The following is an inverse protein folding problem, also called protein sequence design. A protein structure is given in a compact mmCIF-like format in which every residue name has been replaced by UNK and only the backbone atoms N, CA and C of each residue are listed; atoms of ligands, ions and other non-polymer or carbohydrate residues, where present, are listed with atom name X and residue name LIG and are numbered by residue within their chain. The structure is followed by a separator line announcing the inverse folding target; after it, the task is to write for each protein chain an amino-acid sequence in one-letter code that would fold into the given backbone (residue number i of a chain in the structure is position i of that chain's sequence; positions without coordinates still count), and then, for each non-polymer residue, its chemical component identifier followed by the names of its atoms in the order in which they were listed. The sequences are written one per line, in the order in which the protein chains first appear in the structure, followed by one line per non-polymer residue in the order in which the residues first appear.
data_IF_747468045119
#
_entry.id   IF_747468045119
#
_cell.length_a   1.000
_cell.length_b   1.000
_cell.length_c   1.000
_cell.angle_alpha   90.00
_cell.angle_beta   90.00
_cell.angle_gamma   90.00
#
_symmetry.space_group_name_H-M   'P 1'
#
loop_
_entity.id
_entity.type
_entity.pdbx_description
1 polymer ?
#
# COMPACT_ATOMS: atom_id res chain seq x y z
N UNK A 1 18.32 -28.41 -33.28
CA UNK A 1 18.97 -29.09 -31.69
C UNK A 1 18.17 -27.82 -30.90
N UNK A 2 18.59 -26.48 -31.54
CA UNK A 2 17.83 -25.01 -30.81
C UNK A 2 16.94 -25.08 -30.25
N UNK A 3 15.66 -25.47 -31.39
CA UNK A 3 14.30 -25.71 -31.25
C UNK A 3 13.97 -26.37 -29.92
N UNK A 4 14.68 -27.63 -29.51
CA UNK A 4 13.68 -28.60 -28.23
C UNK A 4 14.86 -27.39 -26.81
N UNK A 5 15.09 -26.81 -27.01
CA UNK A 5 15.86 -26.05 -25.68
C UNK A 5 14.92 -24.99 -24.99
N UNK A 6 14.69 -24.13 -26.26
CA UNK A 6 13.75 -23.25 -26.23
C UNK A 6 12.14 -23.89 -25.72
N UNK A 7 11.85 -25.27 -26.19
CA UNK A 7 10.40 -25.74 -25.81
C UNK A 7 11.26 -25.83 -23.90
N UNK A 8 12.42 -26.46 -23.66
CA UNK A 8 12.33 -27.22 -22.31
C UNK A 8 11.90 -26.04 -21.39
N UNK A 9 13.01 -24.41 -22.03
CA UNK A 9 12.56 -23.26 -20.97
C UNK A 9 11.01 -23.03 -20.64
N UNK A 10 10.60 -22.59 -21.87
CA UNK A 10 8.96 -23.09 -21.23
C UNK A 10 8.26 -23.63 -20.31
N UNK A 11 8.81 -25.44 -20.75
CA UNK A 11 7.83 -26.19 -19.75
C UNK A 11 8.37 -25.75 -18.85
N UNK A 12 9.65 -25.34 -18.24
CA UNK A 12 10.07 -25.53 -16.47
C UNK A 12 9.17 -23.79 -16.76
N UNK A 13 9.46 -23.11 -17.26
CA UNK A 13 8.86 -21.46 -16.90
C UNK A 13 7.46 -21.78 -16.51
N UNK A 14 6.58 -22.77 -17.37
CA UNK A 14 4.88 -22.76 -17.16
C UNK A 14 4.91 -23.74 -15.53
N UNK A 15 6.03 -25.16 -15.38
CA UNK A 15 5.79 -25.49 -13.71
C UNK A 15 6.13 -25.11 -13.08
N UNK A 16 7.16 -24.19 -12.81
CA UNK A 16 7.35 -23.35 -11.80
C UNK A 16 6.31 -22.28 -11.90
N UNK A 17 5.82 -21.40 -12.86
CA UNK A 17 4.45 -20.41 -12.99
C UNK A 17 3.90 -20.92 -11.58
N UNK A 18 2.85 -22.75 -12.32
CA UNK A 18 1.74 -23.37 -12.10
C UNK A 18 2.20 -23.75 -10.12
N UNK A 19 3.21 -24.12 -9.73
CA UNK A 19 3.82 -24.29 -8.48
C UNK A 19 3.78 -22.97 -7.87
N UNK A 20 3.77 -21.90 -7.67
CA UNK A 20 3.77 -20.46 -7.47
C UNK A 20 2.53 -19.94 -7.50
N UNK A 21 1.96 -20.44 -8.62
CA UNK A 21 0.55 -19.88 -8.45
C UNK A 21 -0.64 -21.15 -7.75
N UNK A 22 -0.02 -22.35 -7.57
CA UNK A 22 -0.65 -23.03 -6.41
C UNK A 22 -0.41 -22.53 -5.62
N UNK A 23 0.65 -22.49 -4.83
CA UNK A 23 1.42 -21.95 -3.87
C UNK A 23 0.37 -20.95 -3.05
N UNK A 24 0.32 -19.99 -3.99
CA UNK A 24 -0.26 -18.97 -2.87
C UNK A 24 -1.88 -19.14 -3.01
N UNK A 25 -2.70 -19.64 -3.90
CA UNK A 25 -3.83 -19.56 -4.26
C UNK A 25 -4.69 -21.06 -2.97
N UNK A 26 -3.76 -21.65 -3.42
CA UNK A 26 -4.16 -22.78 -2.58
C UNK A 26 -4.74 -22.73 -1.10
N UNK A 27 -3.68 -22.03 0.11
CA UNK A 27 -4.17 -21.64 0.83
C UNK A 27 -5.60 -20.59 1.38
N UNK A 28 -5.66 -19.71 0.54
CA UNK A 28 -7.03 -18.92 0.29
C UNK A 28 -8.25 -20.03 0.36
N UNK A 29 -8.02 -20.46 -0.84
CA UNK A 29 -9.03 -21.54 -1.53
C UNK A 29 -9.55 -22.61 0.07
N UNK A 30 -8.49 -23.27 0.70
CA UNK A 30 -8.31 -24.10 1.25
C UNK A 30 -8.88 -23.19 2.80
N UNK A 31 -9.09 -21.73 3.11
CA UNK A 31 -9.44 -21.72 4.03
C UNK A 31 -11.06 -21.31 3.81
N UNK A 32 -11.90 -21.68 2.77
CA UNK A 32 -13.25 -21.74 2.87
C UNK A 32 -13.48 -23.08 3.02
N UNK A 33 -12.93 -24.24 3.43
CA UNK A 33 -13.21 -25.08 3.82
C UNK A 33 -13.73 -25.41 5.38
N UNK A 34 -12.69 -24.34 5.72
CA UNK A 34 -12.63 -24.17 7.84
C UNK A 34 -13.79 -23.76 8.38
N UNK A 35 -15.35 -23.59 7.12
CA UNK A 35 -16.02 -22.44 7.78
C UNK A 35 -17.39 -23.17 7.06
N UNK A 36 -18.38 -23.08 7.87
CA UNK A 36 -19.58 -23.49 7.47
C UNK A 36 -20.29 -22.52 6.75
N UNK A 37 -21.65 -22.36 5.65
CA UNK A 37 -22.29 -20.87 4.98
C UNK A 37 -22.91 -20.31 6.18
N UNK A 38 -23.47 -21.13 7.35
CA UNK A 38 -24.77 -20.66 8.31
C UNK A 38 -23.28 -19.38 9.01
N UNK A 39 -22.36 -20.11 9.56
CA UNK A 39 -21.42 -18.97 10.39
C UNK A 39 -20.75 -18.32 9.58
N UNK A 40 -20.35 -18.30 8.20
CA UNK A 40 -20.17 -17.28 7.72
C UNK A 40 -21.03 -16.09 6.90
N UNK A 41 -22.26 -16.37 7.20
CA UNK A 41 -23.81 -15.38 7.11
C UNK A 41 -23.81 -14.64 8.24
N UNK A 42 -24.00 -15.58 9.76
CA UNK A 42 -23.72 -14.81 10.94
C UNK A 42 -22.68 -13.62 10.56
N UNK A 43 -21.88 -13.99 10.72
CA UNK A 43 -20.44 -13.61 10.81
C UNK A 43 -20.67 -12.08 9.37
N UNK A 44 -21.09 -12.24 8.24
CA UNK A 44 -21.29 -10.69 7.58
C UNK A 44 -22.41 -9.84 7.99
N UNK A 45 -23.10 -10.28 9.18
CA UNK A 45 -23.86 -9.12 10.10
C UNK A 45 -23.37 -9.18 11.22
N UNK A 46 -22.06 -9.14 11.70
CA UNK A 46 -21.48 -8.95 13.01
C UNK A 46 -20.84 -7.53 12.77
N UNK A 47 -21.65 -6.67 13.11
CA UNK A 47 -21.14 -5.32 13.80
C UNK A 47 -20.17 -4.94 14.06
N UNK A 48 -19.18 -5.60 14.86
CA UNK A 48 -18.00 -5.26 15.04
C UNK A 48 -16.91 -5.64 14.14
N UNK A 49 -16.84 -7.12 13.17
CA UNK A 49 -16.42 -7.51 12.04
C UNK A 49 -16.49 -6.25 10.84
N UNK A 50 -17.84 -5.75 11.08
CA UNK A 50 -18.37 -4.62 9.59
C UNK A 50 -17.40 -3.51 10.07
N UNK A 51 -17.62 -3.11 11.47
CA UNK A 51 -17.00 -1.90 11.83
C UNK A 51 -15.62 -1.77 11.22
N UNK A 52 -14.49 -3.19 12.04
CA UNK A 52 -13.33 -3.36 11.84
C UNK A 52 -13.24 -3.47 10.69
N UNK A 53 -13.06 -3.68 9.66
CA UNK A 53 -13.05 -4.04 7.69
C UNK A 53 -13.11 -2.03 7.55
N UNK A 54 -14.89 -1.84 8.35
CA UNK A 54 -14.85 -0.09 7.66
C UNK A 54 -13.48 0.47 8.33
N UNK A 55 -13.35 0.66 9.50
CA UNK A 55 -11.95 1.16 10.07
C UNK A 55 -10.47 1.34 9.30
N UNK A 56 -10.57 -0.26 8.96
CA UNK A 56 -9.28 -0.80 8.38
C UNK A 56 -9.25 -0.06 6.87
N UNK A 57 -10.51 0.01 5.96
CA UNK A 57 -10.58 0.73 5.10
C UNK A 57 -10.29 1.96 4.88
N UNK A 58 -10.76 2.67 5.68
CA UNK A 58 -11.00 4.40 5.93
C UNK A 58 -9.31 4.75 6.63
N UNK A 59 -8.85 3.63 7.38
CA UNK A 59 -7.70 4.48 7.88
C UNK A 59 -6.34 3.99 6.63
N UNK A 60 -6.59 2.87 6.03
CA UNK A 60 -6.05 2.91 4.61
C UNK A 60 -5.87 3.58 3.64
N UNK A 61 -6.97 4.28 3.46
CA UNK A 61 -7.41 5.61 2.38
C UNK A 61 -6.87 6.42 3.06
N UNK A 62 -6.95 7.16 3.84
CA UNK A 62 -6.55 8.32 4.54
C UNK A 62 -4.96 8.17 4.61
N UNK A 63 -3.92 7.08 5.05
CA UNK A 63 -2.80 6.73 4.83
C UNK A 63 -2.47 6.89 3.42
N UNK A 64 -2.75 6.22 2.35
CA UNK A 64 -2.42 6.65 0.86
C UNK A 64 -2.56 7.74 0.44
N UNK A 65 -3.65 8.90 0.95
CA UNK A 65 -3.57 10.55 0.56
C UNK A 65 -2.48 11.03 1.50
N UNK A 66 -2.43 10.47 2.80
CA UNK A 66 -1.43 11.65 3.15
C UNK A 66 0.02 11.01 2.60
N UNK A 67 0.74 10.08 2.30
CA UNK A 67 1.40 9.15 1.55
C UNK A 67 1.46 9.84 0.63
N UNK A 68 0.63 10.29 -0.36
CA UNK A 68 0.45 11.15 -2.10
C UNK A 68 0.97 12.15 -1.56
N UNK A 69 -0.03 13.24 -0.94
CA UNK A 69 0.77 14.52 -0.36
C UNK A 69 2.01 14.61 -0.05
N UNK A 70 2.60 13.95 0.80
CA UNK A 70 3.81 13.95 1.22
C UNK A 70 4.87 13.30 0.57
N UNK A 71 4.26 12.10 -0.17
CA UNK A 71 6.00 11.46 -0.92
C UNK A 71 5.75 12.04 -1.80
N UNK A 72 5.10 12.47 -3.30
CA UNK A 72 5.10 13.30 -4.35
C UNK A 72 5.92 14.19 -4.31
N UNK A 73 6.23 14.65 -3.60
CA UNK A 73 7.07 16.00 -3.28
C UNK A 73 8.41 15.51 -3.12
N UNK A 74 8.70 14.99 -2.23
CA UNK A 74 9.70 13.96 -2.09
C UNK A 74 10.33 13.30 -3.24
N UNK A 75 9.51 12.48 -3.50
CA UNK A 75 9.76 11.57 -5.35
C UNK A 75 10.46 11.83 -5.96
N UNK A 76 9.35 13.32 -6.45
CA UNK A 76 10.06 14.62 -7.51
C UNK A 76 11.20 14.71 -7.43
N UNK A 77 11.50 15.38 -6.05
CA UNK A 77 12.87 15.61 -5.32
C UNK A 77 14.11 14.71 -6.23
N UNK A 78 14.07 13.80 -5.51
CA UNK A 78 14.63 12.79 -5.57
C UNK A 78 14.94 12.34 -6.76
N UNK A 79 13.67 12.08 -7.89
CA UNK A 79 13.87 11.53 -9.15
C UNK A 79 14.63 12.73 -9.92
N UNK A 80 14.81 13.99 -9.64
CA UNK A 80 15.54 15.30 -10.40
C UNK A 80 16.74 15.25 -9.79
N UNK A 81 16.98 15.16 -8.73
CA UNK A 81 18.50 15.89 -8.06
C UNK A 81 19.54 15.04 -7.45
N UNK A 82 20.79 14.77 -7.95
CA UNK A 82 21.64 14.01 -8.01
C UNK A 82 22.54 14.77 -6.53
N UNK A 83 22.88 14.13 -5.27
CA UNK A 83 23.48 14.87 -4.66
C UNK A 83 24.16 13.60 -3.60
N UNK A 84 25.47 14.15 -2.92
CA UNK A 84 26.65 12.93 -2.09
C UNK A 84 25.61 12.03 -1.39
N UNK A 85 24.94 12.25 -1.14
CA UNK A 85 24.34 11.67 0.09
C UNK A 85 22.47 11.08 -0.48
N UNK A 86 22.00 11.36 -1.58
CA UNK A 86 21.09 10.68 -2.21
C UNK A 86 20.98 8.84 -1.59
N UNK A 87 21.65 7.75 -2.09
CA UNK A 87 21.67 6.74 -1.92
C UNK A 87 21.62 6.52 -0.09
N UNK A 88 22.07 7.02 0.44
CA UNK A 88 21.88 6.95 2.23
C UNK A 88 20.32 7.41 2.67
N UNK A 89 19.82 8.54 1.81
CA UNK A 89 18.46 9.01 2.26
C UNK A 89 17.54 8.20 1.56
N UNK A 90 17.75 7.47 0.36
CA UNK A 90 16.99 6.33 -0.09
C UNK A 90 16.41 4.85 0.59
N UNK A 91 17.67 4.58 1.35
CA UNK A 91 18.23 3.88 2.36
C UNK A 91 17.55 4.06 3.28
N UNK A 92 17.63 5.51 3.71
CA UNK A 92 16.90 5.96 5.49
C UNK A 92 15.35 5.52 5.05
N UNK A 93 14.64 6.23 4.26
CA UNK A 93 13.60 5.82 3.73
C UNK A 93 12.90 4.75 3.67
N UNK A 94 13.82 3.62 3.06
CA UNK A 94 13.11 2.33 2.92
C UNK A 94 12.97 1.45 4.13
N UNK A 95 14.11 1.78 5.20
CA UNK A 95 14.27 1.21 6.45
C UNK A 95 12.92 0.51 7.42
N UNK A 96 11.82 1.06 6.93
CA UNK A 96 10.63 0.86 7.62
C UNK A 96 9.84 -0.44 6.78
N UNK A 97 10.42 -0.65 5.92
CA UNK A 97 10.25 -2.12 4.79
C UNK A 97 11.06 -3.13 4.78
N UNK A 98 11.81 -3.16 6.17
CA UNK A 98 13.00 -3.92 6.55
C UNK A 98 13.08 -4.62 7.77
N UNK A 99 12.47 -3.57 8.31
CA UNK A 99 11.97 -4.16 10.14
C UNK A 99 11.10 -4.68 10.53
N UNK A 100 11.04 -5.51 11.31
CA UNK A 100 9.79 -6.07 11.34
C UNK A 100 8.74 -5.31 11.74
N UNK A 101 7.85 -5.39 11.47
CA UNK A 101 6.62 -4.36 12.23
C UNK A 101 6.51 -4.04 13.39
N UNK A 102 6.52 -5.26 14.09
CA UNK A 102 6.09 -5.30 15.56
C UNK A 102 7.05 -3.81 16.07
N UNK A 103 8.55 -4.16 15.75
CA UNK A 103 10.03 -3.58 15.91
C UNK A 103 9.24 -2.13 15.56
N UNK A 104 9.07 -1.81 14.17
CA UNK A 104 8.24 -0.32 14.08
C UNK A 104 7.64 0.44 14.71
N UNK A 105 6.42 -0.58 15.54
CA UNK A 105 5.45 -0.37 16.27
C UNK A 105 6.07 0.29 17.89
N UNK A 106 7.13 -0.54 17.71
CA UNK A 106 7.84 -0.20 19.06
C UNK A 106 8.44 0.83 18.69
N UNK A 107 9.20 0.99 17.82
CA UNK A 107 9.83 2.32 17.37
C UNK A 107 9.36 3.97 17.61
N UNK A 108 7.56 3.76 16.75
CA UNK A 108 6.93 4.44 16.99
C UNK A 108 6.67 4.72 18.21
N UNK A 109 5.94 3.96 19.00
CA UNK A 109 5.65 3.94 20.60
C UNK A 109 6.74 4.81 21.40
N UNK A 110 8.28 4.33 21.10
CA UNK A 110 9.11 5.56 21.75
C UNK A 110 8.84 7.07 21.65
N UNK A 111 8.44 7.30 20.28
CA UNK A 111 8.17 8.38 19.67
C UNK A 111 7.01 8.99 20.12
N UNK A 112 6.12 8.57 20.28
CA UNK A 112 4.80 8.59 20.40
C UNK A 112 4.33 8.86 21.65
N UNK A 113 4.95 8.28 22.85
CA UNK A 113 4.44 8.01 24.13
C UNK A 113 4.88 9.10 25.10
N UNK A 114 3.81 9.46 25.77
CA UNK A 114 4.04 11.11 26.43
C UNK A 114 5.12 11.18 27.37
N UNK A 115 5.83 9.87 27.45
CA UNK A 115 7.69 10.14 28.11
C UNK A 115 8.34 10.89 27.11
N UNK A 116 7.64 10.73 25.93
CA UNK A 116 9.12 11.28 25.03
C UNK A 116 8.58 12.74 24.80
N UNK A 117 9.67 13.32 24.10
CA UNK A 117 9.40 15.17 24.09
C UNK A 117 8.32 15.46 23.00
N UNK A 118 8.47 14.62 21.83
CA UNK A 118 7.31 14.75 20.77
C UNK A 118 5.49 14.25 21.47
N UNK A 119 5.57 12.97 22.17
CA UNK A 119 4.80 12.47 22.44
C UNK A 119 3.81 13.48 23.61
N UNK A 120 4.75 13.92 24.32
CA UNK A 120 4.35 15.53 25.34
C UNK A 120 3.91 16.81 24.60
N UNK A 121 4.30 16.37 23.79
CA UNK A 121 3.76 18.32 22.79
C UNK A 121 2.31 17.75 22.24
N UNK A 122 2.29 16.24 21.73
CA UNK A 122 1.06 16.11 20.96
C UNK A 122 -0.28 15.73 22.26
N UNK A 123 0.72 15.52 23.39
CA UNK A 123 -0.57 15.09 24.73
C UNK A 123 -1.27 16.66 24.94
N UNK A 124 -0.52 17.55 24.93
CA UNK A 124 -0.27 19.19 25.87
C UNK A 124 -1.14 19.47 24.85
N UNK A 125 -1.56 19.33 23.60
CA UNK A 125 -2.28 19.88 22.23
C UNK A 125 -3.63 19.27 22.35
N UNK A 126 -3.85 18.35 23.02
CA UNK A 126 -5.26 17.49 23.11
C UNK A 126 -4.59 16.44 21.86
N UNK A 127 -3.60 16.49 20.87
CA UNK A 127 -3.42 15.61 19.83
C UNK A 127 -3.00 13.97 20.40
N UNK A 128 -3.97 13.41 21.09
CA UNK A 128 -3.88 11.60 21.25
C UNK A 128 -3.77 11.02 19.91
N UNK A 129 -2.96 10.23 19.96
CA UNK A 129 -2.15 9.24 19.06
C UNK A 129 -2.49 7.64 19.72
N UNK A 130 -1.97 7.63 20.80
CA UNK A 130 -2.18 6.22 20.93
C UNK A 130 -3.38 5.86 21.35
N UNK A 131 -3.65 4.33 20.86
CA UNK A 131 -5.09 3.79 21.13
C UNK A 131 -6.10 4.85 20.15
N UNK A 132 -5.86 5.37 18.92
CA UNK A 132 -6.84 6.28 18.18
C UNK A 132 -6.65 5.84 16.49
N UNK A 133 -7.32 6.19 16.26
CA UNK A 133 -7.24 6.48 14.51
C UNK A 133 -6.58 6.80 13.97
N UNK A 134 -5.80 7.71 14.72
CA UNK A 134 -4.56 8.91 14.20
C UNK A 134 -3.34 7.86 14.49
N UNK A 135 -3.48 7.04 15.79
CA UNK A 135 -2.10 6.35 15.65
C UNK A 135 -2.50 4.84 14.86
N UNK A 136 -3.44 4.71 14.29
CA UNK A 136 -3.61 3.31 13.51
C UNK A 136 -3.08 4.04 11.98
N UNK A 137 -3.43 5.33 11.42
CA UNK A 137 -2.83 6.10 10.57
C UNK A 137 -0.94 5.81 10.35
N UNK A 138 -0.73 6.71 11.68
CA UNK A 138 0.54 6.69 11.30
C UNK A 138 1.30 5.85 11.51
N UNK A 139 0.85 4.09 11.67
CA UNK A 139 1.20 3.53 11.79
C UNK A 139 1.86 2.41 10.55
N UNK A 140 0.34 2.66 9.76
CA UNK A 140 0.30 2.15 8.30
C UNK A 140 0.98 2.98 7.43
N UNK A 141 1.23 4.79 8.00
CA UNK A 141 1.73 5.24 7.16
C UNK A 141 3.71 5.31 6.88
N UNK A 142 3.91 4.75 8.29
CA UNK A 142 5.25 4.74 8.88
C UNK A 142 6.15 3.27 7.62
N UNK A 143 5.02 2.36 7.52
CA UNK A 143 5.01 0.71 6.85
C UNK A 143 5.12 1.10 5.27
N UNK A 144 4.45 1.81 5.10
CA UNK A 144 3.43 1.53 3.93
C UNK A 144 3.75 3.20 2.72
N UNK A 145 4.53 4.36 3.07
CA UNK A 145 4.85 5.06 2.54
C UNK A 145 5.90 5.12 1.70
N UNK A 146 7.18 4.52 1.92
CA UNK A 146 8.04 4.59 1.18
C UNK A 146 7.84 3.71 -0.32
N UNK A 147 6.77 2.51 0.05
CA UNK A 147 6.16 1.99 -1.55
C UNK A 147 5.63 3.30 -2.84
N UNK A 148 4.66 4.09 -2.17
CA UNK A 148 4.73 5.06 -3.08
C UNK A 148 5.63 5.82 -3.13
N UNK A 149 6.94 6.55 -2.32
CA UNK A 149 7.91 7.35 -2.97
C UNK A 149 9.07 6.70 -4.16
N UNK A 150 9.23 5.10 -3.64
CA UNK A 150 9.76 4.62 -5.10
C UNK A 150 9.00 4.32 -6.30
N UNK A 151 7.52 4.48 -5.99
CA UNK A 151 6.89 4.24 -7.25
C UNK A 151 6.97 5.14 -8.22
N UNK A 152 6.90 6.24 -7.44
CA UNK A 152 6.31 7.87 -7.97
C UNK A 152 7.80 8.18 -8.44
N UNK A 153 9.03 7.98 -7.67
CA UNK A 153 10.09 8.46 -8.31
C UNK A 153 10.70 7.75 -9.65
N UNK A 154 10.33 6.54 -9.57
CA UNK A 154 10.43 5.87 -10.96
C UNK A 154 9.37 6.33 -12.09
N UNK A 155 8.32 6.40 -11.89
CA UNK A 155 7.50 6.87 -12.63
C UNK A 155 7.98 8.67 -13.46
N UNK A 156 8.44 9.24 -12.01
CA UNK A 156 9.60 10.49 -12.47
C UNK A 156 10.42 10.36 -13.81
N UNK A 157 11.08 9.32 -13.11
CA UNK A 157 12.96 8.50 -13.51
C UNK A 157 11.90 8.94 -15.05
N UNK A 158 10.94 7.95 -15.46
CA UNK A 158 10.34 7.65 -16.56
C UNK A 158 10.45 8.95 -17.36
N UNK A 159 10.22 10.16 -17.09
CA UNK A 159 9.62 11.34 -17.65
C UNK A 159 11.02 12.01 -18.01
N UNK A 160 10.86 11.63 -19.80
CA UNK A 160 12.55 12.19 -20.27
C UNK A 160 12.69 13.99 -19.51
N UNK A 161 14.01 14.35 -19.08
CA UNK A 161 14.18 15.76 -18.74
C UNK A 161 14.07 16.58 -19.74
N UNK A 162 14.58 16.23 -21.06
CA UNK A 162 14.59 17.34 -22.46
C UNK A 162 13.35 17.80 -22.45
N UNK A 163 12.09 16.54 -21.94
CA UNK A 163 10.32 17.36 -22.52
C UNK A 163 9.89 18.41 -21.67
N UNK A 164 10.81 18.18 -19.97
CA UNK A 164 10.54 19.57 -19.24
C UNK A 164 11.39 20.98 -19.61
N UNK A 165 12.46 20.84 -20.58
CA UNK A 165 13.33 21.79 -20.86
C UNK A 165 12.24 22.35 -21.96
N UNK A 166 12.13 21.48 -23.00
CA UNK A 166 11.16 22.41 -23.91
C UNK A 166 10.11 23.30 -23.45
N UNK A 167 9.18 22.42 -22.41
CA UNK A 167 8.22 23.50 -22.06
C UNK A 167 9.17 24.54 -20.95
N UNK A 168 9.46 24.43 -20.38
CA UNK A 168 10.29 25.81 -19.91
C UNK A 168 10.81 26.73 -21.28
N UNK A 169 11.35 26.00 -21.87
CA UNK A 169 12.02 27.14 -23.01
C UNK A 169 11.24 27.87 -23.93
N UNK A 170 9.88 27.07 -23.84
CA UNK A 170 8.21 27.62 -24.55
C UNK A 170 8.07 29.06 -23.12
N UNK A 171 8.52 28.77 -21.82
CA UNK A 171 8.04 29.89 -21.16
C UNK A 171 7.05 29.53 -19.72
N UNK A 172 6.69 28.54 -20.16
CA UNK A 172 6.60 27.52 -18.87
C UNK A 172 7.05 27.26 -17.58
N UNK A 173 6.61 28.07 -15.94
CA UNK A 173 7.34 28.08 -15.14
C UNK A 173 7.91 26.86 -14.84
N UNK A 174 8.41 26.46 -13.36
CA UNK A 174 8.25 24.54 -12.63
C UNK A 174 7.29 24.45 -12.45
N UNK A 175 6.46 24.52 -11.82
CA UNK A 175 5.34 24.95 -11.29
C UNK A 175 4.05 24.21 -12.95
N UNK A 176 4.01 25.08 -13.49
CA UNK A 176 3.16 24.87 -14.77
C UNK A 176 4.08 23.32 -15.60
N UNK A 177 5.25 23.42 -15.82
CA UNK A 177 6.01 22.02 -16.17
C UNK A 177 5.94 21.30 -15.32
N UNK A 178 5.67 21.39 -13.82
CA UNK A 178 5.54 19.60 -13.06
C UNK A 178 3.84 19.76 -13.55
N UNK A 179 2.88 20.56 -12.97
CA UNK A 179 1.59 20.05 -13.03
C UNK A 179 0.89 19.62 -14.68
N UNK A 180 1.31 20.46 -15.46
CA UNK A 180 1.43 20.47 -17.56
C UNK A 180 1.50 19.14 -17.75
N UNK A 181 3.39 18.61 -17.37
CA UNK A 181 3.70 17.32 -18.15
C UNK A 181 4.11 16.38 -17.24
N UNK A 182 4.87 16.58 -16.06
CA UNK A 182 5.88 15.45 -15.56
C UNK A 182 5.02 14.31 -14.91
N UNK A 183 4.05 15.83 -13.79
CA UNK A 183 2.91 14.83 -13.04
C UNK A 183 1.94 14.38 -14.09
N UNK A 184 1.19 14.59 -15.01
CA UNK A 184 0.71 13.64 -16.13
C UNK A 184 1.02 12.71 -16.75
N UNK A 185 2.81 12.97 -16.93
CA UNK A 185 3.00 11.66 -17.66
C UNK A 185 3.12 10.86 -16.63
N UNK A 186 3.68 10.84 -15.22
CA UNK A 186 4.21 10.07 -14.73
C UNK A 186 2.63 9.58 -13.55
N UNK A 187 1.41 9.74 -14.26
CA UNK A 187 0.05 9.86 -13.34
C UNK A 187 0.06 8.51 -13.13
N UNK A 188 0.05 7.50 -14.26
CA UNK A 188 -0.08 5.97 -13.93
C UNK A 188 0.80 4.90 -13.06
N UNK A 189 1.91 5.59 -12.98
CA UNK A 189 2.99 5.08 -11.88
C UNK A 189 2.70 5.54 -10.72
N UNK A 190 2.66 6.91 -10.57
CA UNK A 190 1.75 7.24 -9.16
C UNK A 190 0.69 6.27 -8.70
N UNK A 191 -0.18 6.22 -9.59
CA UNK A 191 -1.71 5.80 -9.04
C UNK A 191 -1.28 3.93 -9.00
N UNK A 192 -0.56 3.77 -9.63
CA UNK A 192 -0.03 2.26 -9.26
C UNK A 192 0.81 2.29 -7.92
N UNK A 193 1.33 3.07 -7.43
CA UNK A 193 2.30 3.36 -6.35
C UNK A 193 1.27 3.48 -4.92
N UNK A 194 0.00 4.33 -5.59
CA UNK A 194 -0.72 4.31 -4.03
C UNK A 194 -1.50 3.45 -4.20
N UNK A 195 -1.74 2.57 -5.22
CA UNK A 195 -3.24 1.17 -4.98
C UNK A 195 -2.24 0.06 -4.02
N UNK A 196 -0.65 -0.02 -4.23
CA UNK A 196 0.33 -1.09 -3.69
C UNK A 196 0.73 -0.58 -2.29
N UNK A 197 0.48 0.87 -1.95
CA UNK A 197 0.48 1.44 -0.84
C UNK A 197 -0.79 1.15 0.03
N UNK A 198 -1.95 1.64 -0.41
CA UNK A 198 -3.42 1.20 -0.14
C UNK A 198 -3.71 -0.25 0.47
N UNK A 199 -2.79 -1.25 -0.69
CA UNK A 199 -3.24 -2.54 -0.18
C UNK A 199 -2.08 -3.02 1.02
N UNK A 200 -0.88 -2.68 1.17
CA UNK A 200 -0.08 -2.29 2.20
C UNK A 200 -0.75 -2.09 3.48
N UNK A 201 -1.29 -0.73 3.27
CA UNK A 201 -1.57 -0.19 4.51
C UNK A 201 -2.99 -1.38 5.10
N UNK A 202 -3.73 -1.84 4.54
CA UNK A 202 -5.06 -2.36 4.63
C UNK A 202 -5.04 -3.32 5.20
N UNK A 203 -3.48 -4.25 5.28
CA UNK A 203 -3.02 -5.50 5.60
C UNK A 203 -2.01 -5.34 6.78
N UNK A 204 -2.19 -4.08 6.98
CA UNK A 204 -0.77 -3.70 8.30
C UNK A 204 -1.06 -4.07 9.71
N UNK A 205 -0.88 -5.07 10.57
CA UNK A 205 -1.09 -5.42 11.89
C UNK A 205 0.11 -5.29 12.70
N UNK A 206 1.28 -5.38 12.36
CA UNK A 206 2.48 -5.61 13.32
C UNK A 206 2.62 -4.42 14.01
N UNK A 207 2.82 -2.95 13.42
CA UNK A 207 2.60 -1.69 13.79
C UNK A 207 1.32 -1.28 14.32
N UNK A 208 0.54 -1.66 14.02
CA UNK A 208 -1.19 -1.28 14.59
C UNK A 208 -1.52 -1.81 15.92
N UNK A 209 -0.99 -3.48 16.18
CA UNK A 209 -1.32 -4.11 17.42
C UNK A 209 -0.66 -3.68 18.52
N UNK A 210 0.36 -2.65 18.22
CA UNK A 210 1.21 -1.87 19.26
C UNK A 210 0.97 -0.54 19.73
N UNK A 211 0.60 0.20 18.79
CA UNK A 211 0.12 1.38 19.11
C UNK A 211 -1.12 1.76 19.02
N UNK A 212 -2.07 1.22 18.90
CA UNK A 212 -3.77 1.21 18.68
C UNK A 212 -4.17 -0.10 18.55
N UNK A 213 -4.26 -0.97 19.70
CA UNK A 213 -4.58 -2.35 20.06
C UNK A 213 -6.71 -1.90 19.65
N UNK A 214 -7.00 -0.84 20.02
CA UNK A 214 -8.18 -0.06 20.25
C UNK A 214 -8.45 1.03 19.28
N UNK A 215 -9.44 1.55 18.33
CA UNK A 215 -10.38 0.21 18.02
C UNK A 215 -9.73 -0.38 17.14
N UNK A 216 -10.15 -1.91 17.14
CA UNK A 216 -9.77 -2.76 16.30
C UNK A 216 -9.69 -2.53 15.08
N UNK A 217 -9.15 -2.55 13.74
CA UNK A 217 -9.06 -2.93 12.50
C UNK A 217 -9.13 -4.48 12.35
N UNK A 218 -9.59 -4.65 11.00
CA UNK A 218 -9.78 -5.93 11.01
C UNK A 218 -8.84 -7.30 11.03
N UNK A 219 -7.21 -6.93 10.47
CA UNK A 219 -5.82 -7.91 11.17
C UNK A 219 -6.35 -8.03 12.57
N UNK A 220 -6.44 -7.58 13.20
CA UNK A 220 -6.22 -7.09 14.78
C UNK A 220 -7.35 -7.63 15.83
N UNK A 221 -8.74 -7.91 15.01
CA UNK A 221 -9.72 -8.40 15.64
C UNK A 221 -9.61 -10.04 15.33
N UNK A 222 -9.49 -10.38 13.92
CA UNK A 222 -9.25 -11.47 13.37
C UNK A 222 -8.17 -12.27 14.32
N UNK A 223 -7.18 -11.79 14.61
CA UNK A 223 -5.70 -12.20 15.53
C UNK A 223 -6.53 -12.42 17.11
N UNK A 224 -7.30 -11.43 17.46
CA UNK A 224 -7.57 -11.49 18.61
C UNK A 224 -9.05 -12.62 19.02
N UNK A 225 -10.25 -12.66 17.87
CA UNK A 225 -10.63 -14.18 17.84
C UNK A 225 -9.82 -15.19 17.73
N UNK A 226 -8.87 -15.07 16.66
CA UNK A 226 -8.06 -16.81 16.99
C UNK A 226 -7.19 -17.05 18.59
N UNK A 227 -6.75 -16.00 18.53
CA UNK A 227 -6.05 -16.39 20.18
C UNK A 227 -6.89 -16.28 21.15
N UNK A 228 -7.89 -16.18 21.22
CA UNK A 228 -9.34 -16.07 22.34
C UNK A 228 -10.24 -17.43 22.07
N UNK A 229 -10.51 -17.20 20.65
CA UNK A 229 -11.98 -18.15 20.40
C UNK A 229 -11.42 -19.25 19.61
N UNK A 230 -10.26 -19.18 19.20
CA UNK A 230 -9.93 -20.27 17.88
C UNK A 230 -10.12 -19.82 17.00
N UNK A 231 -9.68 -21.59 15.40
CA UNK A 231 -10.16 -20.68 14.44
C UNK A 231 -11.47 -20.71 13.94
N UNK A 232 -12.50 -21.32 14.88
CA UNK A 232 -14.05 -21.09 14.52
C UNK A 232 -14.09 -20.44 14.18
N UNK A 233 -14.04 -19.30 15.14
CA UNK A 233 -14.28 -17.74 15.36
C UNK A 233 -13.28 -16.43 14.15
N UNK A 234 -12.51 -17.17 14.03
CA UNK A 234 -11.37 -16.29 13.51
C UNK A 234 -11.82 -16.46 11.80
N UNK A 235 -11.78 -17.64 11.28
CA UNK A 235 -11.67 -17.64 9.80
C UNK A 235 -13.08 -17.44 8.92
N UNK A 236 -14.56 -17.12 9.66
CA UNK A 236 -15.37 -16.43 8.45
C UNK A 236 -15.06 -14.80 8.68
N UNK A 237 -14.43 -14.65 9.66
CA UNK A 237 -13.86 -13.00 9.38
C UNK A 237 -12.60 -12.68 8.50
N UNK A 238 -12.11 -13.59 8.50
CA UNK A 238 -10.79 -13.26 7.48
C UNK A 238 -11.09 -13.62 6.66
N UNK A 239 -12.05 -14.53 5.93
CA UNK A 239 -12.35 -14.45 4.84
C UNK A 239 -13.64 -13.74 4.22
N UNK A 240 -14.03 -12.68 5.22
CA UNK A 240 -14.70 -11.86 4.71
C UNK A 240 -13.66 -10.42 4.37
N UNK A 241 -12.54 -10.40 5.05
CA UNK A 241 -12.05 -9.28 4.86
C UNK A 241 -10.95 -9.85 3.18
N UNK A 242 -10.77 -10.93 3.25
CA UNK A 242 -10.17 -11.07 2.40
C UNK A 242 -10.65 -11.27 0.83
N UNK A 243 -12.10 -11.20 0.95
CA UNK A 243 -13.12 -10.93 -0.27
C UNK A 243 -12.74 -9.83 -0.72
N UNK A 244 -13.19 -8.98 0.32
CA UNK A 244 -13.61 -7.67 0.29
C UNK A 244 -11.83 -6.86 -0.44
N UNK A 245 -11.38 -6.76 -0.18
CA UNK A 245 -9.52 -6.59 -0.23
C UNK A 245 -9.62 -7.08 -1.50
N UNK A 246 -9.55 -8.34 -2.11
CA UNK A 246 -10.14 -8.64 -3.40
C UNK A 246 -10.74 -7.77 -4.30
N UNK A 247 -11.80 -7.30 -3.96
CA UNK A 247 -12.73 -6.98 -4.86
C UNK A 247 -11.89 -5.30 -5.02
N UNK A 248 -11.86 -4.63 -3.49
CA UNK A 248 -11.05 -3.46 -3.84
C UNK A 248 -10.00 -3.32 -4.63
N UNK A 249 -9.50 -4.41 -4.71
CA UNK A 249 -8.10 -4.40 -4.80
C UNK A 249 -8.38 -3.88 -6.24
N UNK A 250 -9.00 -5.17 -7.06
CA UNK A 250 -9.17 -5.53 -8.36
C UNK A 250 -10.13 -4.38 -9.26
N UNK A 251 -11.14 -3.33 -8.75
CA UNK A 251 -11.79 -2.01 -8.71
C UNK A 251 -10.22 -1.15 -9.20
N UNK A 252 -9.60 -1.04 -8.06
CA UNK A 252 -9.02 0.08 -8.00
C UNK A 252 -7.47 -0.09 -9.24
N UNK A 253 -7.22 -1.38 -9.77
CA UNK A 253 -6.51 -2.04 -10.53
C UNK A 253 -6.76 -1.71 -11.97
N UNK A 254 -8.53 -1.66 -12.04
CA UNK A 254 -8.97 -1.51 -13.45
C UNK A 254 -9.18 -0.17 -13.74
N UNK A 255 -9.18 0.73 -12.83
CA UNK A 255 -9.23 1.79 -12.65
C UNK A 255 -8.00 2.87 -13.28
N UNK A 256 -7.17 2.16 -12.67
CA UNK A 256 -5.87 2.50 -13.32
C UNK A 256 -5.50 1.73 -14.67
N UNK A 257 -5.73 0.44 -14.91
CA UNK A 257 -5.96 0.10 -16.13
C UNK A 257 -6.70 0.30 -17.77
N UNK A 258 -7.65 1.33 -17.14
CA UNK A 258 -8.66 2.01 -18.18
C UNK A 258 -8.41 2.80 -19.32
N UNK A 259 -7.38 3.71 -18.37
CA UNK A 259 -6.71 5.11 -19.17
C UNK A 259 -5.88 4.47 -20.45
N UNK A 260 -5.18 2.78 -20.26
CA UNK A 260 -4.30 2.96 -21.41
C UNK A 260 -5.28 2.69 -22.29
N UNK A 261 -6.19 2.00 -23.00
CA UNK A 261 -6.78 1.73 -23.82
C UNK A 261 -6.72 3.09 -24.66
N UNK A 262 -8.04 3.78 -23.75
CA UNK A 262 -8.23 5.17 -24.40
C UNK A 262 -7.08 6.56 -24.87
N UNK A 263 -6.00 6.00 -24.89
CA UNK A 263 -4.88 7.06 -24.52
C UNK A 263 -4.12 6.26 -26.39
N UNK A 264 -3.67 4.83 -26.15
CA UNK A 264 -3.09 4.04 -27.40
C UNK A 264 -4.30 4.43 -28.43
N UNK A 265 -5.77 4.03 -28.42
CA UNK A 265 -6.52 4.37 -29.88
C UNK A 265 -6.57 5.64 -30.16
N UNK A 266 -6.14 6.80 -29.49
CA UNK A 266 -5.93 8.14 -29.73
C UNK A 266 -4.64 8.35 -30.83
N UNK A 267 -3.74 7.72 -30.14
CA UNK A 267 -2.30 7.55 -30.61
C UNK A 267 -2.19 6.89 -32.33
N UNK A 268 -3.14 6.32 -32.12
CA UNK A 268 -3.69 4.93 -33.69
C UNK A 268 -4.14 5.87 -34.84
N UNK A 269 -4.94 7.10 -34.25
CA UNK A 269 -5.92 7.50 -35.24
C UNK A 269 -5.38 8.77 -36.24
N UNK A 270 -3.84 9.25 -35.64
CA UNK A 270 -3.01 10.45 -36.07
C UNK A 270 -1.62 9.82 -37.12
N UNK A 271 -2.18 8.56 -37.40
CA UNK A 271 -0.86 8.56 -38.44
C UNK A 271 -1.97 7.37 -39.71
#
# INVERSE_FOLDING_TARGET
MFHSRAEIIYIVAAITGFIILFFNVFPIINTFYWTDSATLIETLFDKEVLASIWLSIKCASITAIIAFLLGIPLAYYLARHEFRLKTLVESLIDIPMVIPHTVAGICLLTVLSPRSVIGRFLEQNHLETLGTEAGIIIAMLFVSMPLLIDAAKDAFKGVPPRIENVSRSLGANQVQTFFGITFVLSWRGILSGMIITWARSISEFGAVIILAYHPMIAPTLIYERFTTYGMKYAVPANIILIVISIIIFIVLRLVSLGGKEKYDSRAKIKY
#
